data_IF_962555707039
#
_entry.id   IF_962555707039
#
_cell.length_a   1.000
_cell.length_b   1.000
_cell.length_c   1.000
_cell.angle_alpha   90.00
_cell.angle_beta   90.00
_cell.angle_gamma   90.00
#
_symmetry.space_group_name_H-M   'P 1'
#
loop_
_entity.id
_entity.type
_entity.pdbx_description
1 polymer ?
#
# COMPACT_ATOMS: atom_id res chain seq x y z
N UNK A 1 9.52 -5.55 -19.59
CA UNK A 1 9.12 -5.27 -20.70
C UNK A 1 9.43 -3.46 -20.55
N UNK A 2 9.98 -3.25 -21.97
CA UNK A 2 9.86 -1.63 -22.13
C UNK A 2 8.54 -1.11 -22.53
N UNK A 3 8.78 0.28 -21.95
CA UNK A 3 7.26 1.06 -22.23
C UNK A 3 6.61 1.41 -23.35
N UNK A 4 6.35 0.98 -24.51
CA UNK A 4 6.08 0.87 -25.66
C UNK A 4 5.92 2.64 -25.88
N UNK A 5 5.28 3.32 -25.59
CA UNK A 5 5.05 5.23 -25.46
C UNK A 5 6.40 5.93 -25.80
N UNK A 6 7.22 5.01 -24.83
CA UNK A 6 8.99 6.14 -25.40
C UNK A 6 9.37 4.97 -26.41
N UNK A 7 8.89 4.48 -27.31
CA UNK A 7 9.76 3.95 -28.75
C UNK A 7 9.29 4.78 -29.87
N UNK A 8 10.28 5.11 -30.19
CA UNK A 8 10.32 6.14 -31.75
C UNK A 8 10.43 5.25 -32.56
N UNK A 9 9.54 5.74 -33.95
CA UNK A 9 9.39 5.33 -35.20
C UNK A 9 10.92 5.14 -35.46
N UNK A 10 11.51 3.32 -35.62
CA UNK A 10 12.84 3.61 -36.63
C UNK A 10 13.02 4.26 -37.93
N UNK A 11 14.33 4.87 -37.94
CA UNK A 11 14.82 5.27 -39.33
C UNK A 11 14.52 4.25 -40.30
N UNK A 12 13.35 4.35 -40.90
CA UNK A 12 13.33 2.93 -42.41
C UNK A 12 14.19 3.71 -43.48
N UNK A 13 14.70 4.88 -43.85
CA UNK A 13 15.08 5.60 -44.46
C UNK A 13 16.83 5.35 -44.73
N UNK A 14 17.21 4.47 -43.81
CA UNK A 14 18.63 4.11 -43.31
C UNK A 14 18.68 3.16 -44.35
N UNK A 15 19.76 2.47 -43.98
CA UNK A 15 20.93 1.67 -44.92
C UNK A 15 20.43 0.23 -44.30
N UNK A 16 20.31 0.31 -43.27
CA UNK A 16 19.96 -1.02 -42.19
C UNK A 16 18.72 -1.91 -42.77
N UNK A 17 17.65 -0.75 -42.79
CA UNK A 17 16.54 -1.14 -43.47
C UNK A 17 16.53 -1.35 -44.94
N UNK A 18 17.79 -0.79 -45.78
CA UNK A 18 17.42 -1.42 -47.59
C UNK A 18 16.79 -3.07 -48.04
N UNK A 19 16.99 -4.26 -47.42
CA UNK A 19 16.29 -5.06 -47.51
C UNK A 19 14.74 -5.70 -46.90
N UNK A 20 14.86 -4.87 -45.87
CA UNK A 20 12.97 -4.76 -45.85
C UNK A 20 12.33 -3.61 -46.82
N UNK A 21 12.76 -3.00 -46.73
CA UNK A 21 12.50 -2.09 -48.48
C UNK A 21 12.70 -3.06 -49.51
N UNK A 22 13.35 -3.57 -49.90
CA UNK A 22 13.63 -4.23 -51.02
C UNK A 22 12.56 -5.63 -51.36
N UNK A 23 11.68 -6.16 -50.59
CA UNK A 23 10.73 -6.53 -50.54
C UNK A 23 9.00 -6.09 -50.75
N UNK A 24 9.35 -4.33 -50.91
CA UNK A 24 7.95 -3.66 -51.48
C UNK A 24 8.54 -3.09 -52.83
N UNK A 25 9.45 -3.08 -53.13
CA UNK A 25 10.19 -2.80 -54.65
C UNK A 25 9.86 -3.77 -55.26
N UNK A 26 10.18 -5.12 -55.16
CA UNK A 26 9.54 -6.13 -55.92
C UNK A 26 8.02 -6.09 -56.43
N UNK A 27 6.77 -5.52 -55.53
CA UNK A 27 5.73 -4.75 -56.07
C UNK A 27 6.14 -3.62 -56.84
N UNK A 28 6.65 -3.45 -57.69
CA UNK A 28 7.13 -1.72 -58.10
C UNK A 28 7.15 -0.61 -57.04
N UNK A 29 6.89 -0.55 -55.91
CA UNK A 29 7.17 0.72 -55.21
C UNK A 29 8.07 1.11 -55.16
N UNK A 30 8.18 2.74 -55.08
CA UNK A 30 9.46 3.27 -54.79
C UNK A 30 9.79 3.16 -52.76
N UNK A 31 11.06 3.40 -53.31
CA UNK A 31 11.46 3.49 -51.64
C UNK A 31 11.11 4.26 -51.06
N UNK A 32 10.60 5.44 -51.39
CA UNK A 32 9.24 6.09 -50.43
C UNK A 32 8.28 5.59 -49.97
N UNK A 33 7.77 4.91 -50.86
CA UNK A 33 6.49 4.29 -50.85
C UNK A 33 6.61 3.10 -49.68
N UNK A 34 7.71 2.39 -49.82
CA UNK A 34 7.86 1.26 -49.15
C UNK A 34 8.59 2.04 -47.55
N UNK A 35 9.16 2.56 -47.09
CA UNK A 35 8.96 3.39 -46.17
C UNK A 35 8.27 3.52 -45.40
N UNK A 36 7.11 4.35 -46.20
CA UNK A 36 5.54 4.71 -45.87
C UNK A 36 5.07 3.70 -45.23
N UNK A 37 5.09 2.56 -46.00
CA UNK A 37 3.93 1.55 -45.50
C UNK A 37 4.95 0.69 -44.05
N UNK A 38 6.54 0.77 -44.62
CA UNK A 38 7.18 -0.17 -42.90
C UNK A 38 6.70 0.84 -41.60
N UNK A 39 6.40 2.14 -41.61
CA UNK A 39 6.03 3.42 -40.82
C UNK A 39 4.65 3.00 -40.33
N UNK A 40 4.05 2.46 -40.79
CA UNK A 40 2.34 2.58 -41.12
C UNK A 40 2.25 1.07 -40.50
N UNK A 41 2.68 0.73 -40.72
CA UNK A 41 2.77 -0.87 -40.01
C UNK A 41 3.32 -1.54 -38.32
N UNK A 42 4.41 -0.37 -38.48
CA UNK A 42 4.84 -0.11 -36.95
C UNK A 42 4.37 0.52 -36.05
N UNK A 43 3.35 2.11 -36.90
CA UNK A 43 2.66 3.10 -35.78
C UNK A 43 1.64 2.02 -35.38
N UNK A 44 0.94 0.96 -36.05
CA UNK A 44 -0.21 0.14 -36.10
C UNK A 44 -0.04 -0.92 -35.07
N UNK A 45 1.50 -1.40 -34.84
CA UNK A 45 1.53 -2.45 -34.03
C UNK A 45 2.29 -2.05 -32.72
N UNK A 46 3.01 -0.91 -32.70
CA UNK A 46 3.06 -0.22 -31.16
C UNK A 46 1.64 0.54 -30.96
N UNK A 47 0.85 0.88 -31.47
CA UNK A 47 -0.66 1.57 -31.25
C UNK A 47 -1.08 0.21 -30.20
N UNK A 48 -1.04 -0.95 -30.68
CA UNK A 48 -1.59 -2.36 -29.96
C UNK A 48 -1.01 -2.85 -28.67
N UNK A 49 0.37 -2.44 -29.09
CA UNK A 49 1.32 -3.08 -27.64
C UNK A 49 1.04 -1.59 -26.47
N UNK A 50 0.48 -0.12 -27.21
CA UNK A 50 0.23 0.76 -26.35
C UNK A 50 -0.68 0.02 -25.19
N UNK A 51 -1.66 0.16 -26.20
CA UNK A 51 -3.04 -0.05 -25.59
C UNK A 51 -3.51 -1.54 -24.43
N UNK A 52 -2.44 -2.67 -24.77
CA UNK A 52 -1.91 -4.14 -24.22
C UNK A 52 -1.10 -3.82 -22.73
N UNK A 53 -0.28 -2.56 -23.21
CA UNK A 53 0.44 -2.23 -21.91
C UNK A 53 -0.31 -1.33 -20.81
N UNK A 54 -1.02 -0.24 -21.26
CA UNK A 54 -2.02 0.39 -20.29
C UNK A 54 -3.05 -0.51 -19.69
N UNK A 55 -3.71 -1.26 -20.23
CA UNK A 55 -4.45 -2.46 -19.54
C UNK A 55 -3.96 -3.54 -18.43
N UNK A 56 -2.71 -3.66 -18.54
CA UNK A 56 -1.77 -4.18 -17.92
C UNK A 56 -1.71 -3.23 -16.93
N UNK A 57 -1.44 -1.91 -16.84
CA UNK A 57 -0.27 -0.96 -16.10
C UNK A 57 -2.04 -0.78 -15.21
N UNK A 58 -3.39 -0.69 -15.64
CA UNK A 58 -4.43 -0.37 -14.93
C UNK A 58 -5.17 -1.89 -14.00
N UNK A 59 -4.94 -2.43 -14.46
CA UNK A 59 -5.33 -3.80 -14.27
C UNK A 59 -3.90 -4.15 -12.24
N UNK A 60 -2.37 -4.14 -12.72
CA UNK A 60 -1.33 -3.78 -11.54
C UNK A 60 -2.00 -2.86 -10.59
N UNK A 61 -2.30 -1.87 -11.33
CA UNK A 61 -2.90 -0.65 -10.41
C UNK A 61 -4.19 -1.08 -9.66
N UNK A 62 -5.21 -1.47 -9.48
CA UNK A 62 -6.56 -1.71 -9.02
C UNK A 62 -5.83 -3.23 -8.50
N UNK A 63 -4.72 -4.40 -8.71
CA UNK A 63 -4.35 -5.04 -7.48
C UNK A 63 -3.86 -4.46 -6.40
N UNK A 64 -2.88 -3.13 -6.76
CA UNK A 64 -2.14 -2.20 -5.71
C UNK A 64 -3.21 -1.74 -4.62
N UNK A 65 -4.56 -1.22 -5.09
CA UNK A 65 -5.38 -0.77 -4.69
C UNK A 65 -6.13 -1.78 -3.58
N UNK A 66 -6.57 -3.07 -3.95
CA UNK A 66 -7.14 -3.83 -3.36
C UNK A 66 -6.76 -4.61 -2.57
N UNK A 67 -4.80 -5.05 -2.96
CA UNK A 67 -4.13 -5.44 -1.72
C UNK A 67 -3.85 -4.48 -0.55
N UNK A 68 -4.01 -3.35 -0.91
CA UNK A 68 -3.49 -2.36 0.25
C UNK A 68 -4.77 -2.02 1.10
N UNK A 69 -6.00 -2.20 0.69
CA UNK A 69 -7.56 -2.10 1.36
C UNK A 69 -7.29 -3.51 2.15
N UNK A 70 -7.02 -5.06 1.65
CA UNK A 70 -6.66 -6.07 2.80
C UNK A 70 -6.01 -5.53 3.69
N UNK A 71 -4.62 -4.92 3.53
CA UNK A 71 -3.93 -4.58 4.49
C UNK A 71 -3.98 -4.12 5.28
N UNK A 72 -4.79 -2.72 5.08
CA UNK A 72 -5.53 -1.70 6.15
C UNK A 72 -6.53 -2.99 6.67
N UNK A 73 -7.42 -3.42 6.47
CA UNK A 73 -8.32 -4.14 7.39
C UNK A 73 -7.93 -5.33 8.16
N UNK A 74 -7.03 -6.08 7.69
CA UNK A 74 -6.06 -6.54 8.12
C UNK A 74 -5.59 -6.44 9.60
N UNK A 75 -4.69 -4.82 9.60
CA UNK A 75 -4.12 -4.30 10.85
C UNK A 75 -4.95 -3.46 11.24
N UNK A 76 -6.28 -3.16 11.22
CA UNK A 76 -7.59 -2.67 12.35
C UNK A 76 -7.85 -3.79 12.64
N UNK A 77 -8.04 -5.13 11.89
CA UNK A 77 -8.56 -5.92 12.92
C UNK A 77 -7.44 -6.68 13.98
N UNK A 78 -6.40 -6.34 13.51
CA UNK A 78 -5.26 -7.14 14.34
C UNK A 78 -5.21 -5.95 15.85
N UNK A 79 -5.34 -4.59 15.53
CA UNK A 79 -5.15 -3.62 16.67
C UNK A 79 -6.40 -4.07 17.73
N UNK A 80 -7.63 -4.30 17.19
CA UNK A 80 -9.22 -4.41 17.71
C UNK A 80 -8.87 -5.93 18.52
N UNK A 81 -7.98 -6.87 18.02
CA UNK A 81 -7.91 -8.55 18.80
C UNK A 81 -6.72 -7.92 19.64
N UNK A 82 -6.11 -6.96 19.83
CA UNK A 82 -5.08 -6.83 20.48
C UNK A 82 -5.67 -5.77 22.08
N UNK A 83 -6.94 -5.19 21.49
CA UNK A 83 -6.79 -4.03 22.39
C UNK A 83 -7.93 -4.79 23.63
N UNK A 84 -8.94 -5.90 22.31
CA UNK A 84 -9.54 -6.69 23.42
C UNK A 84 -9.10 -7.57 24.42
N UNK A 85 -7.25 -8.21 24.00
CA UNK A 85 -7.15 -8.78 24.65
C UNK A 85 -6.31 -7.70 26.49
N UNK A 86 -6.39 -6.84 25.60
CA UNK A 86 -5.55 -5.61 26.46
C UNK A 86 -6.77 -5.58 27.86
N UNK A 87 -8.52 -5.62 27.40
CA UNK A 87 -9.15 -5.05 28.07
C UNK A 87 -8.96 -6.60 28.94
N UNK A 88 -9.56 -7.69 28.35
CA UNK A 88 -9.53 -8.84 29.02
C UNK A 88 -8.42 -9.08 30.46
N UNK A 89 -7.31 -8.69 29.78
CA UNK A 89 -6.26 -8.96 30.61
C UNK A 89 -6.31 -7.83 32.38
N UNK A 90 -6.98 -6.59 31.53
CA UNK A 90 -7.31 -5.78 32.31
C UNK A 90 -8.64 -6.09 33.88
N UNK A 91 -9.60 -6.43 32.82
CA UNK A 91 -10.39 -7.02 33.77
C UNK A 91 -10.01 -7.98 34.81
N UNK A 92 -9.67 -9.47 34.37
CA UNK A 92 -8.55 -9.86 35.23
C UNK A 92 -8.13 -9.42 36.16
N UNK A 93 -7.41 -8.72 36.21
CA UNK A 93 -6.27 -7.52 37.27
C UNK A 93 -7.33 -7.20 38.13
N UNK A 94 -8.04 -6.52 37.71
CA UNK A 94 -9.35 -5.92 38.59
C UNK A 94 -10.25 -6.71 39.71
N UNK A 95 -10.36 -8.19 38.67
CA UNK A 95 -11.37 -9.12 39.90
C UNK A 95 -9.95 -9.44 40.21
N UNK A 96 -9.13 -9.96 40.49
CA UNK A 96 -7.97 -10.05 41.28
C UNK A 96 -7.59 -9.55 42.46
N UNK A 97 -7.26 -7.99 42.36
CA UNK A 97 -7.01 -7.21 43.04
C UNK A 97 -7.75 -6.15 43.33
N UNK A 98 -8.85 -6.58 43.69
CA UNK A 98 -10.32 -5.34 43.56
C UNK A 98 -10.02 -4.26 44.76
N UNK A 99 -9.10 -4.34 46.18
CA UNK A 99 -8.40 -3.83 46.98
C UNK A 99 -7.93 -2.80 46.25
N UNK A 100 -6.81 -2.54 45.09
CA UNK A 100 -6.00 -2.11 44.67
C UNK A 100 -6.75 -1.03 43.45
N UNK A 101 -7.51 -1.25 43.32
CA UNK A 101 -8.70 -0.27 41.97
C UNK A 101 -10.01 0.23 43.22
N UNK A 102 -10.29 0.10 44.21
CA UNK A 102 -11.30 0.69 44.56
C UNK A 102 -11.03 1.97 44.70
N UNK A 103 -11.84 2.80 44.44
CA UNK A 103 -11.29 4.75 44.61
C UNK A 103 -11.63 4.94 45.60
N UNK A 104 -10.05 5.49 46.00
CA UNK A 104 -9.38 5.89 47.50
C UNK A 104 -10.81 6.80 48.04
N UNK A 105 -11.71 6.70 48.66
CA UNK A 105 -12.35 7.91 48.98
C UNK A 105 -11.67 8.64 49.59
N UNK A 106 -11.55 9.96 49.04
CA UNK A 106 -10.90 11.16 50.22
C UNK A 106 -12.51 11.82 50.85
N UNK A 107 -12.43 10.84 51.91
CA UNK A 107 -12.97 11.09 52.87
C UNK A 107 -12.03 12.62 53.93
N UNK A 108 -12.63 13.40 54.07
CA UNK A 108 -12.18 14.60 54.63
C UNK A 108 -11.08 14.14 55.95
N UNK A 109 -9.96 14.01 56.27
CA UNK A 109 -9.49 14.05 57.71
C UNK A 109 -10.38 14.83 58.56
N UNK A 110 -10.79 14.21 59.61
CA UNK A 110 -11.03 14.63 60.66
C UNK A 110 -10.20 15.51 61.21
N UNK A 111 -10.55 16.58 61.85
CA UNK A 111 -9.82 17.53 62.47
C UNK A 111 -9.50 17.12 64.20
N UNK A 112 -10.71 16.30 64.41
CA UNK A 112 -10.46 15.63 65.67
C UNK A 112 -9.03 15.01 66.42
N UNK A 113 -8.65 15.83 67.50
CA UNK A 113 -7.02 15.54 68.07
C UNK A 113 -7.22 14.01 68.68
N UNK A 114 -6.59 13.07 68.10
CA UNK A 114 -5.86 11.56 68.57
C UNK A 114 -5.37 11.79 69.75
N UNK A 115 -6.34 11.85 71.27
CA UNK A 115 -5.80 11.62 72.60
C UNK A 115 -5.53 10.12 72.82
N UNK A 116 -4.03 9.92 72.53
CA UNK A 116 -3.58 8.84 72.73
C UNK A 116 -3.23 8.58 74.28
N UNK A 117 -3.59 7.95 75.11
CA UNK A 117 -3.47 7.90 76.97
C UNK A 117 -1.60 7.22 76.86
N UNK A 118 -0.76 7.82 77.10
CA UNK A 118 0.36 7.42 77.75
C UNK A 118 0.37 6.91 78.56
N UNK A 119 0.69 6.07 79.14
CA UNK A 119 0.54 4.76 80.25
C UNK A 119 2.29 4.64 80.44
N UNK A 120 2.81 5.39 81.20
CA UNK A 120 4.05 5.44 81.71
C UNK A 120 4.13 6.52 82.78
N UNK A 121 3.69 6.11 84.02
CA UNK A 121 4.04 6.63 85.55
C UNK A 121 4.01 5.45 86.24
N UNK A 122 5.22 5.18 86.80
CA UNK A 122 5.61 4.70 88.05
C UNK A 122 6.50 4.99 88.43
N UNK A 123 6.89 5.76 89.39
CA UNK A 123 8.37 6.36 90.12
C UNK A 123 9.65 5.37 90.68
#
# INVERSE_FOLDING_TARGET
>A
MANPHEQEVPDYTSIEYTEARAMFTADRKSDTEATLILTNVWRFNNAHACQLWDRQQEALEEARWTEGARLASLKEQEKATKEEEEELSRHKECKKYKNKYVPILKTPLSDAPIFTPCCYANT
#
